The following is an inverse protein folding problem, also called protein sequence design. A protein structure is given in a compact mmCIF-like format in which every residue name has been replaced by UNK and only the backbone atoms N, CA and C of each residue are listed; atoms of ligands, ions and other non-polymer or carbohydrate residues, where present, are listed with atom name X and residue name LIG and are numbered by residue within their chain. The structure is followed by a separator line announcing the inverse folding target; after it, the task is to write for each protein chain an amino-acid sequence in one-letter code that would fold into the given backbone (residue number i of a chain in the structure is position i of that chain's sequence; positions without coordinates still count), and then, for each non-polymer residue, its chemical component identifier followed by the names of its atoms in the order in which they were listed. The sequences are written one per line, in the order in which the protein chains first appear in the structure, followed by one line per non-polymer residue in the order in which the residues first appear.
data_IF_301856269939
#
_entry.id   IF_301856269939
#
_cell.length_a   1.000
_cell.length_b   1.000
_cell.length_c   1.000
_cell.angle_alpha   90.00
_cell.angle_beta   90.00
_cell.angle_gamma   90.00
#
_symmetry.space_group_name_H-M   'P 1'
#
loop_
_entity.id
_entity.type
_entity.pdbx_description
1 polymer ?
#
# COMPACT_ATOMS: atom_id res chain seq x y z
N UNK A 1 -4.31 -14.39 -10.35
CA UNK A 1 -3.58 -13.16 -10.08
C UNK A 1 -3.18 -12.34 -10.96
N UNK A 2 -3.76 -11.19 -11.35
CA UNK A 2 -3.25 -10.28 -12.34
C UNK A 2 -1.99 -9.44 -11.80
N UNK A 3 -1.09 -9.75 -12.10
CA UNK A 3 0.48 -8.45 -11.99
C UNK A 3 -0.25 -7.09 -12.30
N UNK A 4 -0.77 -6.19 -11.35
CA UNK A 4 -1.25 -5.02 -11.90
C UNK A 4 0.50 -4.21 -12.10
N UNK A 5 0.62 -2.74 -12.90
CA UNK A 5 1.43 -2.16 -13.19
C UNK A 5 1.56 -0.92 -11.92
N UNK A 6 2.55 -0.86 -11.05
CA UNK A 6 2.47 0.23 -10.65
C UNK A 6 3.13 1.57 -11.27
N UNK A 7 2.69 2.90 -11.18
CA UNK A 7 3.27 4.14 -11.60
C UNK A 7 3.17 4.93 -10.45
N UNK A 8 4.77 5.33 -10.09
CA UNK A 8 4.83 6.37 -8.92
C UNK A 8 4.62 7.97 -9.57
N UNK A 9 4.11 9.16 -9.36
CA UNK A 9 4.58 10.17 -9.92
C UNK A 9 4.75 11.39 -8.96
N UNK A 10 5.55 11.94 -8.35
CA UNK A 10 5.61 13.40 -7.81
C UNK A 10 6.01 13.08 -6.79
N UNK A 11 6.01 11.73 -6.03
CA UNK A 11 5.70 11.52 -5.11
C UNK A 11 6.49 12.31 -3.55
N UNK A 12 5.95 12.21 -2.09
CA UNK A 12 6.60 12.83 -1.06
C UNK A 12 5.78 12.50 -0.23
N UNK A 13 6.59 11.66 0.59
CA UNK A 13 6.18 10.38 2.14
C UNK A 13 6.82 11.37 3.06
N UNK A 14 6.30 11.74 3.99
CA UNK A 14 7.17 12.00 4.97
C UNK A 14 6.61 10.47 6.56
N UNK A 15 7.81 10.34 7.12
CA UNK A 15 7.74 9.29 8.22
C UNK A 15 8.58 10.17 8.95
N UNK A 16 7.70 11.02 10.54
CA UNK A 16 8.54 11.37 11.19
C UNK A 16 9.35 12.59 10.79
N UNK A 17 10.95 12.61 11.12
CA UNK A 17 11.76 13.10 10.13
C UNK A 17 12.44 13.09 8.87
N UNK A 18 11.76 11.88 8.63
CA UNK A 18 12.51 11.09 7.44
C UNK A 18 11.32 11.66 6.51
N UNK A 19 11.54 12.38 4.93
CA UNK A 19 11.69 12.74 3.91
C UNK A 19 11.61 11.95 2.72
N UNK A 20 11.04 11.57 1.74
CA UNK A 20 11.22 10.43 0.82
C UNK A 20 10.76 11.26 -0.37
N UNK A 21 11.24 11.45 -1.07
CA UNK A 21 10.77 11.92 -2.49
C UNK A 21 10.99 10.75 -4.00
N UNK A 22 9.99 11.12 -4.27
CA UNK A 22 10.26 10.33 -5.49
C UNK A 22 9.77 10.55 -7.03
N UNK A 23 10.60 11.08 -7.43
CA UNK A 23 10.28 11.78 -9.21
C UNK A 23 8.99 10.93 -10.16
N UNK A 24 9.83 9.86 -10.43
CA UNK A 24 9.28 9.09 -11.08
C UNK A 24 9.62 7.49 -10.90
N UNK A 25 8.52 6.63 -11.00
CA UNK A 25 8.81 4.96 -10.85
C UNK A 25 7.64 4.23 -11.53
N UNK A 26 8.15 3.59 -12.48
CA UNK A 26 7.01 2.55 -13.03
C UNK A 26 7.55 1.03 -12.97
N UNK A 27 6.72 0.28 -12.45
CA UNK A 27 6.83 -1.22 -12.61
C UNK A 27 5.64 -1.93 -13.65
N UNK A 28 6.23 -2.70 -14.23
CA UNK A 28 5.67 -3.29 -15.40
C UNK A 28 4.90 -4.47 -14.95
N UNK A 29 3.64 -5.11 -15.09
CA UNK A 29 2.89 -6.06 -14.32
C UNK A 29 4.01 -7.57 -14.64
N UNK A 30 3.48 -7.98 -13.55
CA UNK A 30 4.49 -9.44 -13.63
C UNK A 30 6.03 -9.48 -13.35
N UNK A 31 6.28 -7.71 -13.35
CA UNK A 31 7.89 -7.85 -12.87
C UNK A 31 8.27 -8.15 -11.70
N UNK A 32 9.64 -8.34 -11.74
CA UNK A 32 10.36 -8.36 -10.25
C UNK A 32 11.42 -7.08 -10.41
N UNK A 33 11.04 -5.98 -9.39
CA UNK A 33 11.57 -4.91 -9.44
C UNK A 33 12.35 -5.01 -7.97
N UNK A 34 13.79 -4.86 -8.01
CA UNK A 34 14.49 -4.73 -6.97
C UNK A 34 14.58 -3.20 -6.46
N UNK A 35 14.58 -2.99 -5.33
CA UNK A 35 15.15 -1.58 -5.06
C UNK A 35 16.62 -1.95 -3.77
N UNK A 36 17.50 -1.13 -4.36
CA UNK A 36 19.17 -1.14 -3.72
C UNK A 36 19.42 0.16 -2.84
N UNK A 37 20.05 -0.19 -2.06
CA UNK A 37 20.01 1.30 -1.18
C UNK A 37 21.18 0.89 0.24
N UNK A 38 21.70 1.87 0.54
CA UNK A 38 22.02 1.82 1.92
C UNK A 38 21.03 1.52 2.70
N UNK A 39 21.71 1.27 4.59
CA UNK A 39 20.52 1.10 5.19
C UNK A 39 20.14 2.71 5.81
N UNK A 40 19.11 2.94 5.85
CA UNK A 40 18.30 4.38 6.24
C UNK A 40 18.01 4.81 4.86
N UNK A 41 18.02 4.55 3.51
CA UNK A 41 17.55 5.05 2.41
C UNK A 41 16.13 5.46 1.83
N UNK A 42 15.35 4.71 2.84
CA UNK A 42 13.92 4.96 2.73
C UNK A 42 13.22 3.62 1.91
N UNK A 43 14.19 2.72 1.70
CA UNK A 43 13.37 1.47 0.84
C UNK A 43 12.04 1.23 1.68
N UNK A 44 11.93 0.83 3.00
CA UNK A 44 10.66 0.43 3.75
C UNK A 44 9.68 1.84 4.09
N UNK A 45 10.14 2.51 3.85
CA UNK A 45 9.14 3.67 3.59
C UNK A 45 8.62 3.76 2.45
N UNK A 46 9.04 3.84 1.02
CA UNK A 46 8.67 3.61 0.04
C UNK A 46 7.68 2.29 -0.40
N UNK A 47 7.93 1.08 0.56
CA UNK A 47 6.82 -0.05 0.26
C UNK A 47 5.69 0.12 1.21
N UNK A 48 6.20 0.81 2.06
CA UNK A 48 4.77 1.52 3.49
C UNK A 48 3.96 2.43 2.70
N UNK A 49 4.11 3.32 1.84
CA UNK A 49 3.64 4.22 1.11
C UNK A 49 3.15 3.84 -0.02
N UNK A 50 3.70 2.99 -1.03
CA UNK A 50 2.76 1.73 -1.79
C UNK A 50 1.34 1.03 -0.91
N UNK A 51 1.74 0.72 0.01
CA UNK A 51 0.68 0.26 0.40
C UNK A 51 0.01 0.47 1.28
N UNK A 52 -0.07 1.90 1.77
CA UNK A 52 -0.63 2.86 2.27
C UNK A 52 -0.34 2.61 3.77
N UNK A 53 0.34 2.87 3.94
CA UNK A 53 0.29 2.29 5.54
C UNK A 53 0.64 4.15 6.51
N UNK A 54 0.62 5.01 5.45
CA UNK A 54 0.65 6.31 5.86
C UNK A 54 0.11 7.30 5.08
N UNK A 55 -0.51 8.56 4.97
CA UNK A 55 -0.87 9.21 3.62
C UNK A 55 0.18 9.54 3.28
N UNK A 56 0.29 10.15 1.88
CA UNK A 56 1.44 10.93 1.30
C UNK A 56 1.37 12.42 1.46
N UNK A 57 2.47 13.48 1.31
CA UNK A 57 2.03 14.70 1.55
C UNK A 57 1.69 15.83 -0.07
N UNK A 58 2.24 14.47 -0.78
CA UNK A 58 2.35 14.88 -2.67
C UNK A 58 2.44 13.85 -3.22
N UNK A 59 2.33 14.19 -4.34
CA UNK A 59 2.26 12.79 -5.75
C UNK A 59 1.01 12.19 -5.92
N UNK A 60 1.07 11.26 -7.05
CA UNK A 60 0.23 9.91 -6.95
C UNK A 60 0.76 8.73 -6.89
N UNK A 61 -0.10 7.37 -6.70
CA UNK A 61 0.60 6.22 -6.84
C UNK A 61 -0.74 5.57 -7.93
N UNK A 62 -0.47 4.84 -9.21
CA UNK A 62 -1.47 4.34 -9.63
C UNK A 62 -1.09 3.03 -9.62
N UNK A 63 -2.14 2.42 -9.54
CA UNK A 63 -2.51 0.47 -10.02
C UNK A 63 -2.86 0.39 -10.91
N UNK A 64 -2.78 -0.43 -11.95
CA UNK A 64 -3.64 -0.32 -12.98
C UNK A 64 -3.91 0.90 -13.52
N UNK A 65 -3.47 1.74 -13.79
CA UNK A 65 -3.75 3.56 -14.42
C UNK A 65 -4.72 3.83 -12.80
N UNK A 66 -5.18 3.48 -11.92
CA UNK A 66 -6.00 3.85 -11.43
C UNK A 66 -5.38 4.59 -9.76
N UNK A 67 -5.86 5.39 -9.25
CA UNK A 67 -4.84 6.78 -8.85
C UNK A 67 -5.13 5.47 -6.73
N UNK A 68 -4.19 5.16 -6.33
CA UNK A 68 -4.66 4.26 -5.13
C UNK A 68 -4.93 5.01 -3.89
N UNK A 69 -4.18 6.53 -3.63
CA UNK A 69 -3.71 7.28 -2.64
C UNK A 69 -4.31 7.54 -2.02
N UNK A 70 -5.98 7.64 -1.99
CA UNK A 70 -7.16 8.21 -1.27
C UNK A 70 -7.66 6.83 -0.88
N UNK A 71 -7.66 5.40 -1.35
CA UNK A 71 -7.42 4.21 -1.34
C UNK A 71 -7.13 3.81 0.20
N UNK A 72 -7.85 3.01 1.29
CA UNK A 72 -7.06 2.40 2.83
C UNK A 72 -6.62 1.44 2.31
N UNK A 73 -5.47 0.54 3.30
CA UNK A 73 -5.16 -0.44 2.76
C UNK A 73 -5.44 -1.46 2.27
N UNK A 74 -6.48 -1.49 2.95
CA UNK A 74 -7.09 -2.53 2.55
C UNK A 74 -7.95 -3.00 1.09
N UNK A 75 -8.07 -1.85 0.56
CA UNK A 75 -8.45 -1.49 -0.66
C UNK A 75 -7.81 -1.88 -1.44
N UNK A 76 -6.62 -1.63 -1.64
CA UNK A 76 -5.48 -1.30 -2.67
C UNK A 76 -4.84 -3.07 -2.99
N UNK A 77 -5.24 -4.02 -2.16
CA UNK A 77 -5.18 -5.22 -2.59
C UNK A 77 -3.98 -5.62 -2.58
N UNK A 78 -3.00 -4.58 -2.10
CA UNK A 78 -1.48 -5.25 -2.55
C UNK A 78 -0.83 -5.85 -0.51
N UNK A 79 -0.22 -6.66 -1.04
CA UNK A 79 0.39 -7.21 0.26
C UNK A 79 1.93 -7.00 0.40
N UNK A 80 2.60 -6.56 1.83
CA UNK A 80 3.55 -6.94 2.12
C UNK A 80 3.88 -7.48 2.76
N UNK A 81 4.97 -8.07 2.75
CA UNK A 81 6.15 -8.88 3.95
C UNK A 81 7.21 -8.01 4.27
N UNK A 82 7.04 -8.19 6.03
CA UNK A 82 8.46 -7.27 6.77
C UNK A 82 9.34 -8.22 7.14
N UNK A 83 10.41 -7.87 7.46
CA UNK A 83 11.47 -8.44 7.99
C UNK A 83 11.10 -9.07 9.15
N UNK A 84 10.60 -8.51 10.05
CA UNK A 84 10.03 -8.82 10.91
C UNK A 84 8.61 -9.58 10.90
N UNK A 85 8.75 -11.23 11.42
CA UNK A 85 7.58 -11.60 11.00
C UNK A 85 6.81 -11.53 11.96
N UNK A 86 5.48 -10.64 11.29
CA UNK A 86 4.30 -10.71 11.78
C UNK A 86 3.31 -11.50 11.89
N UNK A 87 3.55 -12.51 12.59
CA UNK A 87 2.64 -13.25 13.05
C UNK A 87 2.02 -13.10 14.24
N UNK A 88 0.78 -13.51 14.05
CA UNK A 88 -0.44 -13.57 15.29
C UNK A 88 -0.66 -14.67 16.52
N UNK A 89 0.52 -14.19 17.14
CA UNK A 89 0.77 -15.34 18.29
C UNK A 89 -0.78 -16.24 18.84
N UNK A 90 -1.67 -15.46 18.95
CA UNK A 90 -2.70 -16.26 19.22
C UNK A 90 -3.35 -17.11 18.83
N UNK A 91 -2.97 -17.30 17.51
CA UNK A 91 -3.25 -17.79 15.74
C UNK A 91 -2.69 -19.10 15.68
N UNK A 92 -2.95 -20.60 15.62
CA UNK A 92 -2.25 -21.53 14.44
C UNK A 92 -1.62 -20.93 13.14
N UNK A 93 -0.60 -21.96 12.76
CA UNK A 93 -0.18 -22.18 11.82
C UNK A 93 -0.70 -21.59 10.66
N UNK A 94 -1.52 -22.46 10.39
CA UNK A 94 -2.84 -22.67 8.84
C UNK A 94 -3.71 -21.64 9.08
N UNK A 95 -4.51 -20.91 10.50
CA UNK A 95 -4.78 -19.64 10.96
C UNK A 95 -4.10 -18.47 10.20
N UNK A 96 -2.81 -18.40 10.61
CA UNK A 96 -2.31 -17.42 10.55
C UNK A 96 -1.89 -17.33 8.88
N UNK A 97 -1.88 -18.67 7.91
CA UNK A 97 -1.29 -18.44 6.61
C UNK A 97 -3.11 -18.22 5.81
N UNK A 98 -3.92 -19.03 6.42
CA UNK A 98 -5.27 -18.66 5.92
C UNK A 98 -6.01 -17.21 6.32
N UNK A 99 -5.54 -15.89 7.24
CA UNK A 99 -5.85 -15.11 7.70
C UNK A 99 -6.61 -13.79 6.64
N UNK A 100 -5.37 -13.97 5.37
CA UNK A 100 -5.86 -12.95 4.24
C UNK A 100 -7.47 -12.96 3.38
N UNK A 101 -7.21 -14.75 3.56
CA UNK A 101 -8.42 -15.15 3.14
C UNK A 101 -9.29 -15.32 3.19
N UNK A 102 -9.47 -15.38 4.76
CA UNK A 102 -10.27 -15.13 5.91
C UNK A 102 -11.27 -13.79 5.71
N UNK A 103 -10.26 -12.38 6.07
CA UNK A 103 -10.50 -11.23 5.83
C UNK A 103 -11.01 -10.88 4.12
N UNK A 104 -10.45 -11.39 2.94
CA UNK A 104 -11.17 -11.12 1.80
C UNK A 104 -12.52 -11.78 1.67
N UNK A 105 -12.79 -12.74 2.23
CA UNK A 105 -14.40 -13.24 2.12
C UNK A 105 -14.98 -12.43 3.19
N UNK A 106 -14.41 -12.10 4.20
CA UNK A 106 -15.46 -11.59 5.02
C UNK A 106 -16.11 -9.64 4.17
N UNK A 107 -15.09 -9.26 3.54
CA UNK A 107 -15.43 -8.02 2.87
C UNK A 107 -16.49 -8.40 1.58
N UNK A 108 -16.89 -9.08 1.21
CA UNK A 108 -17.85 -9.77 0.08
C UNK A 108 -19.16 -9.54 0.32
N UNK A 109 -19.24 -9.69 1.64
CA UNK A 109 -20.59 -9.37 2.53
C UNK A 109 -20.55 -8.09 3.02
N UNK A 110 -19.92 -7.18 3.59
CA UNK A 110 -19.68 -5.96 3.90
C UNK A 110 -19.31 -4.85 2.60
N UNK A 111 -19.66 -4.79 1.51
CA UNK A 111 -19.82 -3.34 1.26
C UNK A 111 -20.31 -2.28 2.00
N UNK A 112 -20.25 -1.27 2.81
CA UNK A 112 -20.84 -0.08 3.14
C UNK A 112 -20.63 0.72 1.99
N UNK A 113 -21.95 1.13 0.97
CA UNK A 113 -22.50 2.07 0.00
C UNK A 113 -21.89 2.98 0.38
N UNK A 114 -20.69 4.01 1.03
CA UNK A 114 -20.87 5.09 1.38
C UNK A 114 -19.06 5.96 0.93
N UNK A 115 -18.65 5.98 -0.38
CA UNK A 115 -17.59 6.88 -0.71
C UNK A 115 -18.39 8.24 -1.51
N UNK A 116 -18.98 8.66 -0.79
CA UNK A 116 -19.69 10.01 -1.10
C UNK A 116 -20.14 11.17 0.10
N UNK A 117 -19.05 11.41 0.59
CA UNK A 117 -18.75 12.46 1.50
C UNK A 117 -17.23 12.74 1.85
N UNK A 118 -16.58 13.31 0.77
CA UNK A 118 -15.04 14.52 1.42
C UNK A 118 -15.06 15.20 0.13
N UNK A 119 -15.94 15.84 0.07
CA UNK A 119 -15.67 16.80 -0.81
C UNK A 119 -16.59 17.85 -0.65
N UNK A 120 -16.24 19.00 0.41
CA UNK A 120 -16.97 19.69 1.03
C UNK A 120 -15.99 20.21 2.45
N UNK A 121 -15.12 20.62 2.93
CA UNK A 121 -14.65 21.74 4.15
C UNK A 121 -13.45 21.79 3.88
N UNK A 122 -13.20 23.35 2.96
CA UNK A 122 -12.80 24.07 3.12
C UNK A 122 -12.44 25.65 2.53
N UNK A 123 -13.25 26.16 3.79
CA UNK A 123 -13.12 27.55 3.49
C UNK A 123 -12.21 27.39 4.95
#
# INVERSE_FOLDING_TARGET
MSGGSIEIRDMVARRGSFLLRVDELYIEPHEIFAIVGEAGAGKTVLLEAIVGAFPLEAGSILLDGKDIRCLPVQQRRLGIVYQDHALFPHMTVAENIGYGLRMARCRQCALPTSCSRASSARR
#
